data_IF_087859367252
#
_entry.id   IF_087859367252
#
_cell.length_a   1.000
_cell.length_b   1.000
_cell.length_c   1.000
_cell.angle_alpha   90.00
_cell.angle_beta   90.00
_cell.angle_gamma   90.00
#
_symmetry.space_group_name_H-M   'P 1'
#
loop_
_entity.id
_entity.type
_entity.pdbx_description
1 polymer ?
#
# COMPACT_ATOMS: atom_id res chain seq x y z
N UNK A 1 -25.78 -89.44 47.90
CA UNK A 1 -26.56 -88.81 47.94
C UNK A 1 -26.13 -87.15 49.25
N UNK A 2 -26.45 -86.15 48.90
CA UNK A 2 -26.12 -84.59 49.21
C UNK A 2 -24.81 -84.30 49.79
N UNK A 3 -23.96 -83.54 49.26
CA UNK A 3 -23.25 -82.54 49.12
C UNK A 3 -23.87 -81.34 50.12
N UNK A 4 -22.31 -80.92 51.11
CA UNK A 4 -22.70 -79.82 51.53
C UNK A 4 -21.59 -78.85 51.28
N UNK A 5 -21.94 -77.68 51.03
CA UNK A 5 -21.45 -76.43 51.64
C UNK A 5 -20.29 -76.05 51.65
N UNK A 6 -19.59 -74.67 51.41
CA UNK A 6 -19.66 -73.35 51.48
C UNK A 6 -17.74 -73.30 51.75
N UNK A 7 -17.36 -72.47 51.48
CA UNK A 7 -16.52 -71.16 52.06
C UNK A 7 -15.26 -70.76 51.50
N UNK A 8 -15.27 -69.44 51.16
CA UNK A 8 -14.45 -68.01 51.29
C UNK A 8 -13.02 -68.27 50.57
N UNK A 9 -12.80 -67.55 49.47
CA UNK A 9 -12.22 -65.59 49.58
C UNK A 9 -10.78 -65.99 48.98
N UNK A 10 -10.35 -65.08 47.95
CA UNK A 10 -9.65 -64.12 47.81
C UNK A 10 -8.04 -64.01 47.81
N UNK A 11 -7.69 -63.90 46.87
CA UNK A 11 -6.39 -62.39 46.19
C UNK A 11 -6.14 -62.69 45.41
N UNK A 12 -6.93 -61.68 44.45
CA UNK A 12 -6.41 -60.64 43.28
C UNK A 12 -4.98 -60.22 43.33
N UNK A 13 -4.38 -60.14 42.57
CA UNK A 13 -4.11 -58.74 42.14
C UNK A 13 -2.49 -58.96 41.70
N UNK A 14 -1.62 -58.61 40.50
CA UNK A 14 -2.39 -58.01 39.10
C UNK A 14 -0.83 -57.80 38.05
N UNK A 15 -0.61 -58.07 37.05
CA UNK A 15 0.56 -57.14 36.29
C UNK A 15 0.78 -56.35 36.27
N UNK A 16 1.64 -55.71 36.82
CA UNK A 16 2.59 -54.71 36.62
C UNK A 16 2.41 -54.19 35.14
N UNK A 17 2.08 -53.55 34.57
CA UNK A 17 2.38 -52.88 32.94
C UNK A 17 3.28 -51.86 33.00
N UNK A 18 4.13 -52.03 32.19
CA UNK A 18 4.75 -50.91 32.05
C UNK A 18 3.90 -49.80 31.49
N UNK A 19 4.24 -48.62 32.92
CA UNK A 19 3.32 -47.17 31.95
C UNK A 19 4.83 -46.72 31.07
N UNK A 20 4.49 -46.66 30.15
CA UNK A 20 5.47 -45.78 28.99
C UNK A 20 4.56 -44.00 29.40
N UNK A 21 5.57 -43.53 29.36
CA UNK A 21 4.58 -41.58 29.71
C UNK A 21 5.36 -40.97 28.45
N UNK A 22 4.40 -41.09 26.95
CA UNK A 22 4.52 -40.43 26.26
C UNK A 22 3.57 -39.15 26.19
N UNK A 23 4.79 -37.82 26.70
CA UNK A 23 4.35 -36.63 26.52
C UNK A 23 4.47 -36.25 25.19
N UNK A 24 2.80 -36.04 25.39
CA UNK A 24 2.51 -35.18 23.46
C UNK A 24 2.38 -33.88 23.78
N UNK A 25 3.58 -33.44 23.52
CA UNK A 25 3.93 -31.79 23.86
C UNK A 25 2.70 -31.08 22.08
N UNK A 26 1.52 -31.10 22.69
CA UNK A 26 0.82 -30.06 22.11
C UNK A 26 1.23 -28.58 21.85
N UNK A 27 2.28 -28.87 20.96
CA UNK A 27 2.37 -27.28 20.01
C UNK A 27 1.27 -26.96 19.91
N UNK A 28 0.16 -25.72 20.36
CA UNK A 28 -0.52 -25.02 19.91
C UNK A 28 0.06 -24.18 18.83
N UNK A 29 -0.12 -24.75 17.38
CA UNK A 29 0.26 -23.85 16.11
C UNK A 29 -0.94 -22.57 16.82
N UNK A 30 -0.86 -21.70 16.49
CA UNK A 30 -1.49 -20.42 16.48
C UNK A 30 -1.38 -20.71 14.69
N UNK A 31 -2.47 -21.34 14.42
CA UNK A 31 -2.73 -20.91 13.00
C UNK A 31 -3.31 -19.61 12.63
N UNK A 32 -2.11 -18.71 12.18
CA UNK A 32 -2.28 -17.26 12.25
C UNK A 32 -3.06 -17.30 10.82
N UNK A 33 -4.49 -17.07 10.39
CA UNK A 33 -4.95 -17.22 9.11
C UNK A 33 -4.08 -16.50 8.40
N UNK A 34 -3.69 -16.95 6.68
CA UNK A 34 -2.68 -16.60 6.16
C UNK A 34 -4.10 -16.13 5.57
N UNK A 35 -4.13 -14.62 5.41
CA UNK A 35 -4.54 -13.84 4.18
C UNK A 35 -3.96 -14.38 3.24
N UNK A 36 -4.41 -15.35 2.21
CA UNK A 36 -4.26 -15.16 0.75
C UNK A 36 -4.40 -13.34 -0.69
N UNK A 37 -3.38 -12.92 -0.33
CA UNK A 37 -3.62 -11.74 -1.41
C UNK A 37 -3.98 -12.09 -2.86
N UNK A 38 -5.19 -12.02 -3.27
CA UNK A 38 -5.30 -12.08 -4.48
C UNK A 38 -4.94 -10.71 -5.74
N UNK A 39 -4.06 -10.77 -6.79
CA UNK A 39 -3.63 -9.86 -7.34
C UNK A 39 -5.24 -9.64 -8.39
N UNK A 40 -5.72 -8.83 -8.55
CA UNK A 40 -6.70 -8.15 -9.19
C UNK A 40 -6.54 -6.88 -10.69
N UNK A 41 -5.49 -6.14 -10.44
CA UNK A 41 -4.74 -4.73 -10.90
C UNK A 41 -3.69 -4.92 -10.99
N UNK A 42 -2.68 -4.82 -11.96
CA UNK A 42 -1.46 -3.88 -11.57
C UNK A 42 -0.58 -3.36 -13.21
N UNK A 43 0.29 -2.46 -13.04
CA UNK A 43 1.07 -2.34 -14.11
C UNK A 43 2.09 -2.27 -13.89
N UNK A 44 3.19 -2.68 -14.74
CA UNK A 44 4.84 -3.17 -14.69
C UNK A 44 5.34 -1.91 -15.23
N UNK A 45 4.83 -1.28 -16.31
CA UNK A 45 5.68 -0.13 -17.08
C UNK A 45 6.18 -0.88 -17.82
N UNK A 46 5.75 -1.87 -18.77
CA UNK A 46 6.77 -2.71 -19.92
C UNK A 46 6.31 -1.89 -20.70
N UNK A 47 7.71 -1.62 -21.58
CA UNK A 47 7.30 -0.75 -23.12
C UNK A 47 8.89 0.02 -23.56
N UNK A 48 9.13 0.13 -24.86
CA UNK A 48 10.14 1.06 -25.09
C UNK A 48 10.26 2.84 -24.41
N UNK A 49 11.10 3.00 -24.20
CA UNK A 49 11.34 4.51 -23.73
C UNK A 49 10.84 5.67 -24.51
N UNK A 50 9.96 6.37 -23.68
CA UNK A 50 9.49 7.60 -24.38
C UNK A 50 7.57 7.23 -24.79
N UNK A 51 7.43 6.22 -24.39
CA UNK A 51 6.04 5.81 -24.80
C UNK A 51 4.95 5.92 -23.78
N UNK A 52 4.01 6.64 -23.80
CA UNK A 52 3.33 7.03 -22.88
C UNK A 52 2.48 5.61 -21.72
N UNK A 53 2.26 6.14 -20.63
CA UNK A 53 1.58 5.19 -19.76
C UNK A 53 -0.19 4.32 -20.61
N UNK A 54 -0.20 3.20 -20.32
CA UNK A 54 -1.32 2.64 -21.04
C UNK A 54 -2.95 3.13 -20.74
N UNK A 55 -3.31 3.89 -21.54
CA UNK A 55 -4.81 4.57 -21.50
C UNK A 55 -5.88 4.05 -21.04
N UNK A 56 -6.08 2.77 -21.24
CA UNK A 56 -6.84 1.49 -20.32
C UNK A 56 -6.60 1.89 -19.23
N UNK A 57 -5.29 2.30 -18.62
CA UNK A 57 -4.63 2.18 -17.11
C UNK A 57 -5.05 3.66 -16.14
N UNK A 58 -4.45 4.86 -17.22
CA UNK A 58 -3.83 5.95 -16.55
C UNK A 58 -4.70 6.86 -17.21
N UNK A 59 -4.77 8.00 -16.74
CA UNK A 59 -5.23 9.41 -17.53
C UNK A 59 -4.45 10.07 -17.06
N UNK A 60 -4.10 11.32 -17.04
CA UNK A 60 -3.64 12.64 -17.07
C UNK A 60 -4.09 13.75 -16.39
N UNK A 61 -3.89 14.35 -15.67
CA UNK A 61 -4.35 15.65 -14.78
C UNK A 61 -3.84 16.64 -15.40
N UNK A 62 -4.39 17.35 -16.00
CA UNK A 62 -3.60 18.65 -17.11
C UNK A 62 -3.86 19.87 -16.52
N UNK A 63 -2.79 20.63 -16.20
CA UNK A 63 -3.25 21.65 -15.24
C UNK A 63 -2.19 21.83 -14.19
N UNK A 64 -2.50 23.36 -13.25
CA UNK A 64 -1.21 23.44 -12.43
C UNK A 64 -2.22 24.04 -11.36
N UNK A 65 -1.58 24.25 -10.01
CA UNK A 65 -2.34 25.34 -8.51
C UNK A 65 -2.86 23.85 -7.84
N UNK A 66 -3.56 22.93 -8.39
CA UNK A 66 -3.97 22.05 -7.53
C UNK A 66 -4.57 21.71 -5.34
N UNK A 67 -4.62 22.87 -5.55
CA UNK A 67 -5.28 23.49 -4.10
C UNK A 67 -3.72 23.81 -2.80
N UNK A 68 -2.99 23.99 -3.20
CA UNK A 68 -1.79 23.75 -2.52
C UNK A 68 -0.72 24.88 -2.68
N UNK A 69 -1.03 26.15 -4.03
CA UNK A 69 -0.14 26.66 -4.32
C UNK A 69 1.37 26.51 -5.37
N UNK A 70 1.27 25.38 -5.97
CA UNK A 70 1.69 24.26 -6.51
C UNK A 70 2.31 25.48 -7.77
N UNK A 71 3.44 24.83 -8.45
CA UNK A 71 4.67 25.79 -9.26
C UNK A 71 4.57 25.37 -10.70
N UNK A 72 4.38 23.63 -10.82
CA UNK A 72 4.34 23.02 -12.06
C UNK A 72 2.99 23.12 -12.50
N UNK A 73 3.42 23.34 -14.02
CA UNK A 73 1.69 23.03 -14.67
C UNK A 73 2.23 21.07 -14.89
N UNK A 74 1.40 20.15 -14.88
CA UNK A 74 1.17 18.98 -14.98
C UNK A 74 0.36 18.60 -16.74
N UNK A 75 1.80 18.07 -17.65
CA UNK A 75 1.28 17.73 -18.83
C UNK A 75 1.38 16.17 -18.93
N UNK A 76 1.12 16.37 -20.29
CA UNK A 76 0.36 14.84 -20.75
C UNK A 76 1.49 14.39 -21.98
N UNK A 77 3.30 15.12 -21.85
CA UNK A 77 4.36 15.15 -22.47
C UNK A 77 4.90 14.05 -21.90
N UNK A 78 5.79 12.93 -23.36
CA UNK A 78 6.47 12.05 -23.48
C UNK A 78 7.66 13.04 -22.00
N UNK A 79 7.96 14.44 -22.06
CA UNK A 79 8.98 14.62 -21.01
C UNK A 79 8.87 15.07 -19.53
N UNK A 80 7.57 14.56 -20.01
CA UNK A 80 7.21 14.74 -18.16
C UNK A 80 6.38 13.33 -17.79
N UNK A 81 6.04 12.49 -18.50
CA UNK A 81 5.25 11.56 -18.15
C UNK A 81 6.07 10.53 -19.36
N UNK A 82 6.65 9.37 -19.04
CA UNK A 82 6.91 8.03 -20.32
C UNK A 82 7.65 7.04 -19.45
N UNK A 83 7.28 6.00 -20.28
CA UNK A 83 8.58 4.82 -19.93
C UNK A 83 9.36 4.98 -19.95
N UNK A 84 10.40 4.66 -19.42
CA UNK A 84 12.02 4.67 -19.39
C UNK A 84 12.49 3.39 -20.04
N UNK A 85 12.01 2.22 -21.13
CA UNK A 85 12.39 1.26 -21.12
C UNK A 85 13.31 0.10 -20.82
N UNK A 86 13.14 0.32 -19.17
CA UNK A 86 13.53 -0.79 -17.77
C UNK A 86 12.64 -1.02 -17.14
N UNK A 87 11.08 -0.89 -17.65
CA UNK A 87 10.26 -1.22 -16.48
C UNK A 87 9.66 -0.70 -15.89
N UNK A 88 10.13 0.68 -16.25
CA UNK A 88 9.62 1.80 -15.26
C UNK A 88 8.88 3.00 -15.67
N UNK A 89 8.21 3.38 -14.88
CA UNK A 89 7.13 4.61 -15.24
C UNK A 89 8.22 5.77 -14.58
N UNK A 90 8.54 6.82 -15.61
CA UNK A 90 9.47 8.28 -15.20
C UNK A 90 8.17 9.30 -15.04
N UNK A 91 8.54 9.79 -14.08
CA UNK A 91 7.55 11.08 -13.78
C UNK A 91 8.76 12.20 -13.49
N UNK A 92 9.01 12.98 -14.54
CA UNK A 92 9.66 14.24 -14.64
C UNK A 92 9.16 15.35 -14.09
N UNK A 93 9.69 16.10 -13.06
CA UNK A 93 10.01 17.79 -12.61
C UNK A 93 10.65 18.40 -13.67
N UNK A 94 10.47 18.88 -14.38
CA UNK A 94 11.57 20.01 -14.90
C UNK A 94 11.17 21.60 -14.59
N UNK A 95 12.43 22.19 -14.68
CA UNK A 95 12.56 23.93 -14.80
C UNK A 95 12.35 24.11 -16.33
N UNK A 96 11.35 24.84 -16.98
CA UNK A 96 10.96 25.56 -17.90
C UNK A 96 9.45 26.28 -17.84
N UNK A 97 9.54 27.36 -18.80
CA UNK A 97 8.64 27.70 -18.84
C UNK A 97 7.13 27.62 -19.75
N UNK A 98 6.53 27.28 -18.96
CA UNK A 98 5.17 26.28 -19.71
C UNK A 98 3.85 26.99 -19.42
N UNK A 99 3.51 27.64 -20.44
CA UNK A 99 1.61 28.37 -20.42
C UNK A 99 1.51 29.18 -18.58
N UNK A 100 2.64 29.95 -18.22
CA UNK A 100 2.78 31.23 -17.34
C UNK A 100 3.33 30.16 -16.29
N UNK A 101 3.93 28.70 -16.26
CA UNK A 101 4.29 28.07 -14.74
C UNK A 101 6.06 28.30 -15.13
N UNK A 102 6.57 28.32 -13.94
CA UNK A 102 8.13 28.29 -14.29
C UNK A 102 8.37 26.44 -14.33
N UNK A 103 7.52 25.60 -14.17
CA UNK A 103 7.69 24.09 -13.48
C UNK A 103 6.72 23.54 -14.62
N UNK A 104 7.43 22.13 -15.51
CA UNK A 104 6.17 20.88 -15.95
C UNK A 104 6.66 20.03 -14.79
N UNK A 105 5.23 19.06 -15.15
CA UNK A 105 5.70 17.75 -14.15
C UNK A 105 4.23 16.60 -14.36
N UNK A 106 4.18 16.18 -14.36
CA UNK A 106 3.00 14.51 -14.62
C UNK A 106 2.57 14.14 -13.22
N UNK A 107 0.98 14.49 -13.78
CA UNK A 107 0.15 13.78 -12.54
C UNK A 107 -0.76 12.67 -13.41
N UNK A 108 -0.70 11.42 -13.33
CA UNK A 108 -1.75 10.36 -13.56
C UNK A 108 -2.45 10.42 -12.52
N UNK A 109 -3.48 9.89 -13.21
CA UNK A 109 -5.21 8.98 -11.99
C UNK A 109 -5.54 8.09 -12.57
N UNK A 110 -6.02 6.82 -11.37
CA UNK A 110 -6.74 5.67 -12.21
C UNK A 110 -8.24 6.30 -12.32
N UNK A 111 -8.30 7.29 -12.12
CA UNK A 111 -10.10 7.44 -11.66
C UNK A 111 -10.94 7.26 -13.20
N UNK A 112 -12.15 6.84 -13.08
CA UNK A 112 -13.04 6.13 -14.15
C UNK A 112 -12.47 4.91 -14.77
N UNK A 113 -11.36 4.80 -14.74
CA UNK A 113 -10.67 3.35 -14.82
C UNK A 113 -10.71 2.13 -14.19
N UNK A 114 -10.42 2.45 -12.76
CA UNK A 114 -9.78 1.33 -12.02
C UNK A 114 -9.87 2.63 -11.04
N UNK A 115 -10.79 2.07 -10.01
CA UNK A 115 -11.48 1.95 -8.32
C UNK A 115 -11.90 1.27 -7.68
N UNK A 116 -10.96 1.04 -6.05
CA UNK A 116 -11.19 -0.61 -5.60
C UNK A 116 -11.68 0.09 -4.40
N UNK A 117 -12.51 -0.58 -3.25
CA UNK A 117 -12.79 0.00 -2.01
C UNK A 117 -12.05 -1.95 -1.50
N UNK A 118 -11.38 -0.86 -0.61
CA UNK A 118 -10.74 -2.04 -0.18
C UNK A 118 -9.44 -2.74 -0.63
N UNK A 119 -8.18 -2.90 -0.10
CA UNK A 119 -6.93 -4.33 -0.56
C UNK A 119 -5.90 -3.64 -0.02
N UNK A 120 -5.10 -4.24 -0.63
CA UNK A 120 -3.45 -3.90 -0.39
C UNK A 120 -3.50 -3.07 -1.69
N UNK A 121 -2.27 -1.92 -1.86
CA UNK A 121 -1.87 -0.93 -2.72
C UNK A 121 -0.70 -0.99 -2.07
N UNK A 122 0.69 -1.06 -3.53
CA UNK A 122 2.07 -0.85 -3.22
C UNK A 122 2.16 -0.14 -4.69
N UNK A 123 3.16 0.55 -4.39
CA UNK A 123 4.14 0.61 -5.74
C UNK A 123 5.66 0.97 -5.18
N UNK A 124 6.17 0.27 -6.10
CA UNK A 124 7.98 0.45 -5.73
C UNK A 124 8.41 1.57 -6.48
N UNK A 125 8.58 2.46 -5.48
CA UNK A 125 9.30 4.29 -6.56
C UNK A 125 10.36 4.66 -6.06
N UNK A 126 11.50 4.84 -6.98
CA UNK A 126 12.74 5.64 -6.74
C UNK A 126 12.42 6.94 -6.27
N UNK A 127 12.67 7.85 -5.40
CA UNK A 127 12.33 9.03 -5.07
C UNK A 127 13.33 10.01 -5.29
N UNK A 128 13.07 11.23 -5.97
CA UNK A 128 14.21 12.23 -6.17
C UNK A 128 14.64 13.19 -5.33
N UNK A 129 15.50 14.11 -5.11
CA UNK A 129 16.08 14.66 -4.12
C UNK A 129 16.17 16.18 -4.57
N UNK A 130 15.95 17.08 -3.61
CA UNK A 130 15.49 18.52 -4.35
C UNK A 130 14.71 19.60 -3.46
N UNK A 131 15.34 20.62 -2.87
CA UNK A 131 14.77 21.65 -2.28
C UNK A 131 13.32 22.06 -3.53
N UNK A 132 11.84 21.94 -3.21
CA UNK A 132 11.37 22.18 -3.24
C UNK A 132 9.90 20.99 -4.44
N UNK A 133 10.72 19.64 -4.26
CA UNK A 133 10.26 18.63 -5.33
C UNK A 133 9.53 18.40 -3.93
N UNK A 134 7.95 17.47 -4.33
CA UNK A 134 6.67 16.63 -3.52
C UNK A 134 5.93 15.71 -4.05
N UNK A 135 7.00 14.71 -4.35
CA UNK A 135 6.34 13.47 -5.35
C UNK A 135 5.54 12.80 -4.07
N UNK A 136 3.87 12.61 -4.46
CA UNK A 136 2.82 11.46 -3.69
C UNK A 136 2.74 10.40 -4.59
N UNK A 137 2.23 9.67 -3.66
CA UNK A 137 1.29 8.22 -4.26
C UNK A 137 0.41 8.20 -2.94
N UNK A 138 -1.01 8.13 -3.98
CA UNK A 138 -1.83 8.62 -2.98
C UNK A 138 -3.40 8.12 -3.41
N UNK A 139 -4.18 8.12 -2.41
CA UNK A 139 -5.84 7.56 -3.19
C UNK A 139 -6.99 8.48 -2.65
N UNK A 140 -7.91 8.88 -3.58
CA UNK A 140 -8.66 9.77 -3.40
C UNK A 140 -10.24 9.11 -3.63
N UNK A 141 -11.30 9.77 -3.16
CA UNK A 141 -12.76 8.55 -2.88
C UNK A 141 -13.12 9.33 -4.47
N UNK A 142 -13.44 7.90 -5.55
CA UNK A 142 -13.97 8.64 -6.27
C UNK A 142 -15.41 9.19 -7.02
N UNK A 143 -16.11 9.39 -5.60
CA UNK A 143 -17.43 10.33 -5.39
C UNK A 143 -16.30 11.88 -5.30
N UNK A 144 -15.29 12.21 -5.50
CA UNK A 144 -14.83 13.95 -5.48
C UNK A 144 -15.80 14.48 -6.27
N UNK A 145 -16.32 14.00 -7.51
CA UNK A 145 -17.01 15.25 -8.37
C UNK A 145 -18.49 15.21 -7.84
N UNK A 146 -18.91 14.64 -7.23
CA UNK A 146 -20.34 14.46 -5.52
C UNK A 146 -20.17 15.61 -5.08
N UNK A 147 -19.01 14.63 -3.51
CA UNK A 147 -19.49 15.61 -2.61
C UNK A 147 -18.24 16.42 -2.54
N UNK A 148 -17.17 16.51 -3.24
CA UNK A 148 -16.11 17.33 -2.89
C UNK A 148 -15.17 16.97 -2.13
N UNK A 149 -14.20 17.43 -2.06
CA UNK A 149 -12.74 17.35 -1.25
C UNK A 149 -13.24 18.54 0.30
N UNK A 150 -13.00 17.85 1.67
CA UNK A 150 -12.43 16.18 2.28
C UNK A 150 -13.59 15.80 2.30
N UNK A 151 -14.82 15.72 2.12
CA UNK A 151 -15.74 15.08 1.89
C UNK A 151 -15.84 13.77 1.46
N UNK A 152 -14.94 13.46 0.54
CA UNK A 152 -14.55 12.18 -0.46
C UNK A 152 -13.36 11.35 0.46
N UNK A 153 -12.96 12.21 0.97
CA UNK A 153 -11.48 11.37 1.64
C UNK A 153 -10.42 11.15 0.64
N UNK A 154 -9.13 11.49 1.39
CA UNK A 154 -7.78 10.83 0.90
C UNK A 154 -6.89 10.55 1.61
N UNK A 155 -6.29 9.35 1.06
CA UNK A 155 -5.42 8.32 1.98
C UNK A 155 -3.99 8.69 0.95
N UNK A 156 -3.53 8.94 1.69
CA UNK A 156 -1.86 9.58 1.20
C UNK A 156 -1.08 8.66 2.00
N UNK A 157 -0.74 7.46 0.63
CA UNK A 157 0.34 6.17 1.59
C UNK A 157 1.67 6.68 1.57
N UNK A 158 2.17 8.01 0.57
CA UNK A 158 3.67 8.25 0.50
C UNK A 158 3.34 9.47 -0.05
N UNK A 159 3.66 10.38 1.21
CA UNK A 159 4.68 12.07 0.59
C UNK A 159 5.95 12.18 1.09
N UNK A 160 6.46 12.98 0.39
CA UNK A 160 7.95 12.87 0.49
C UNK A 160 8.34 14.86 0.53
N UNK A 161 9.39 14.85 0.95
CA UNK A 161 9.66 16.50 0.47
C UNK A 161 11.51 15.99 0.68
N UNK A 162 11.50 16.87 -0.74
CA UNK A 162 12.62 16.51 -1.16
C UNK A 162 14.22 17.00 -0.84
N UNK A 163 13.89 18.27 0.15
CA UNK A 163 14.62 18.44 1.02
C UNK A 163 14.87 17.68 2.16
N UNK A 164 13.89 17.01 2.89
CA UNK A 164 14.00 16.30 3.94
C UNK A 164 14.41 14.12 3.84
N UNK A 165 15.19 14.02 2.85
CA UNK A 165 15.78 12.82 2.21
C UNK A 165 15.46 11.65 3.28
N UNK A 166 15.06 10.54 3.04
CA UNK A 166 14.32 9.60 4.03
C UNK A 166 13.76 9.75 4.71
N UNK A 167 12.98 10.83 5.03
CA UNK A 167 11.37 10.75 5.36
C UNK A 167 10.39 10.89 4.84
N UNK A 168 9.38 9.96 4.49
CA UNK A 168 8.40 9.91 4.48
C UNK A 168 6.88 10.14 5.27
N UNK A 169 5.78 10.43 4.55
CA UNK A 169 4.98 10.98 5.41
C UNK A 169 3.50 9.83 4.93
N UNK A 170 2.74 9.30 5.99
CA UNK A 170 1.40 8.77 5.53
C UNK A 170 0.41 9.29 6.39
N UNK A 171 -1.00 10.01 5.79
CA UNK A 171 -1.54 11.08 6.19
C UNK A 171 -2.76 10.97 5.53
N UNK A 172 -4.19 10.92 6.78
CA UNK A 172 -5.74 10.55 6.35
C UNK A 172 -6.17 11.90 6.33
N UNK A 173 -7.20 12.49 4.95
CA UNK A 173 -7.71 13.52 4.75
C UNK A 173 -9.27 13.07 4.99
N UNK A 174 -10.15 13.51 5.91
CA UNK A 174 -11.97 13.76 6.05
C UNK A 174 -12.10 14.96 6.84
N UNK A 175 -14.00 14.75 6.60
CA UNK A 175 -14.47 16.10 7.02
C UNK A 175 -14.07 16.28 8.84
N UNK A 176 -13.41 17.30 9.00
CA UNK A 176 -12.67 17.49 10.50
C UNK A 176 -11.24 17.14 10.66
N UNK A 177 -10.62 16.38 9.67
CA UNK A 177 -8.95 16.53 9.91
C UNK A 177 -8.78 16.15 8.70
N UNK A 178 -8.33 17.64 7.61
CA UNK A 178 -7.55 18.07 6.03
C UNK A 178 -6.79 19.18 6.25
N UNK A 179 -6.38 19.01 4.99
CA UNK A 179 -5.25 20.18 4.41
C UNK A 179 -4.22 20.64 5.50
N UNK A 180 -3.98 21.60 6.34
CA UNK A 180 -2.78 21.77 7.33
C UNK A 180 -3.17 20.79 8.32
N UNK A 181 -4.20 20.02 8.95
CA UNK A 181 -4.79 19.16 10.31
C UNK A 181 -4.97 17.92 10.22
N UNK A 182 -4.24 17.02 9.19
CA UNK A 182 -4.37 15.88 8.62
C UNK A 182 -4.06 14.93 9.76
N UNK A 183 -4.50 13.69 9.79
CA UNK A 183 -3.98 13.00 10.27
C UNK A 183 -2.90 11.99 10.11
N UNK A 184 -1.86 12.08 10.81
CA UNK A 184 -0.56 12.18 9.92
C UNK A 184 0.45 11.13 10.53
N UNK A 185 1.00 10.17 10.21
CA UNK A 185 2.50 9.75 10.66
C UNK A 185 3.56 9.54 9.88
N UNK A 186 4.82 9.39 10.11
CA UNK A 186 6.30 9.64 9.61
C UNK A 186 7.00 8.47 9.50
N UNK A 187 7.64 7.82 8.24
CA UNK A 187 8.40 7.17 8.75
C UNK A 187 10.11 7.72 8.00
N UNK A 188 11.06 6.95 8.73
CA UNK A 188 12.31 7.28 8.46
C UNK A 188 13.14 6.32 8.24
N UNK A 189 14.12 5.87 6.53
CA UNK A 189 14.43 4.93 6.49
C UNK A 189 15.78 4.85 6.66
N UNK A 190 16.09 3.73 7.66
CA UNK A 190 17.39 3.53 8.50
C UNK A 190 18.39 3.63 7.82
N UNK A 191 18.31 3.17 6.50
CA UNK A 191 19.55 3.11 6.19
C UNK A 191 19.71 3.85 4.41
N UNK A 192 20.94 4.55 4.21
CA UNK A 192 21.01 5.25 2.54
C UNK A 192 20.56 4.68 1.54
N UNK A 193 20.39 3.56 1.11
CA UNK A 193 20.84 2.97 0.14
C UNK A 193 22.33 2.68 -0.26
#
# INVERSE_FOLDING_TARGET
MTLPKSVSSALRFTCLSAFVLTFAVSGCSQDASEFEWILVWEDEFEGPAGQSPDPEKWNFDIGTGWGNNQLEYDTDSPDNVSLDGEGNLAIVAREEEFLGSQYTSGRITTKGLFEKTRGRFEARIKLPVGQGIWPAFWLLGSNIDTVGWPECGEIDIMEYLGHEPRKVHGSIHGPGYSGGNPVTSSYVLNDPG
#
